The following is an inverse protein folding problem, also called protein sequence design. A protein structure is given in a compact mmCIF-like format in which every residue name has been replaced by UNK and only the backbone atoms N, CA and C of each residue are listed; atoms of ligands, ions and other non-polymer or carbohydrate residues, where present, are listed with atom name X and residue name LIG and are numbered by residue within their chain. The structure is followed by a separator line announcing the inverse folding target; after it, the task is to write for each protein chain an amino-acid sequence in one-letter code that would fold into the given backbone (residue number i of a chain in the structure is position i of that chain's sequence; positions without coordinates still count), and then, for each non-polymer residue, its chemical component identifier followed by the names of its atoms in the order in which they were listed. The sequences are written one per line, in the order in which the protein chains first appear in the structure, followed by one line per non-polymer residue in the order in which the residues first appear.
data_IF_747841808670
#
_entry.id   IF_747841808670
#
_cell.length_a   1.000
_cell.length_b   1.000
_cell.length_c   1.000
_cell.angle_alpha   90.00
_cell.angle_beta   90.00
_cell.angle_gamma   90.00
#
_symmetry.space_group_name_H-M   'P 1'
#
loop_
_entity.id
_entity.type
_entity.pdbx_description
1 polymer ?
#
# COMPACT_ATOMS: atom_id res chain seq x y z
N UNK A 1 -41.99 45.60 46.62
CA UNK A 1 -42.15 45.12 45.12
C UNK A 1 -40.96 43.81 44.43
N UNK A 2 -41.83 42.76 44.77
CA UNK A 2 -40.84 41.46 44.79
C UNK A 2 -40.65 40.89 43.48
N UNK A 3 -39.11 41.02 42.90
CA UNK A 3 -39.18 40.35 41.49
C UNK A 3 -39.17 39.22 41.61
N UNK A 4 -40.46 38.37 40.71
CA UNK A 4 -40.33 37.22 40.41
C UNK A 4 -39.27 36.48 39.10
N UNK A 5 -38.33 36.02 39.62
CA UNK A 5 -37.28 34.86 38.88
C UNK A 5 -38.02 33.69 38.26
N UNK A 6 -38.01 33.98 36.89
CA UNK A 6 -38.72 33.35 36.01
C UNK A 6 -37.73 32.25 35.93
N UNK A 7 -37.78 31.25 36.98
CA UNK A 7 -37.14 30.06 36.60
C UNK A 7 -37.28 29.35 35.22
N UNK A 8 -36.68 29.44 34.53
CA UNK A 8 -35.86 28.90 33.25
C UNK A 8 -35.63 27.80 33.78
N UNK A 9 -36.74 26.68 34.04
CA UNK A 9 -36.36 25.56 34.15
C UNK A 9 -35.88 24.78 32.38
N UNK A 10 -34.39 24.76 32.48
CA UNK A 10 -33.85 24.13 31.73
C UNK A 10 -34.65 22.26 31.62
N UNK A 11 -35.91 22.44 30.81
CA UNK A 11 -35.70 20.47 30.56
C UNK A 11 -35.34 19.99 29.53
N UNK A 12 -33.68 19.61 30.53
CA UNK A 12 -32.74 18.66 29.50
C UNK A 12 -33.68 17.43 29.26
N UNK A 13 -34.47 17.36 27.75
CA UNK A 13 -34.75 16.63 27.35
C UNK A 13 -33.42 15.20 26.99
N UNK A 14 -33.85 14.27 28.00
CA UNK A 14 -32.81 13.36 28.41
C UNK A 14 -32.55 12.70 26.31
N UNK A 15 -33.91 12.77 25.91
CA UNK A 15 -33.83 12.45 24.18
C UNK A 15 -32.74 13.05 23.50
N UNK A 16 -32.76 14.49 23.95
CA UNK A 16 -32.19 15.31 22.98
C UNK A 16 -30.28 14.79 22.48
N UNK A 17 -29.98 15.13 24.42
CA UNK A 17 -28.91 14.31 24.74
C UNK A 17 -28.69 13.10 23.89
N UNK A 18 -29.06 11.88 24.31
CA UNK A 18 -28.75 10.71 23.33
C UNK A 18 -28.82 11.07 22.08
N UNK A 19 -29.41 11.64 21.10
CA UNK A 19 -29.66 11.93 20.11
C UNK A 19 -28.32 13.04 19.61
N UNK A 20 -27.74 13.80 20.46
CA UNK A 20 -26.83 14.31 19.95
C UNK A 20 -25.80 13.96 20.39
N UNK A 21 -25.35 12.63 21.49
CA UNK A 21 -23.97 11.74 21.26
C UNK A 21 -24.31 11.04 20.29
N UNK A 22 -25.09 10.46 19.39
CA UNK A 22 -25.41 9.50 18.17
C UNK A 22 -24.96 10.17 17.24
N UNK A 23 -24.95 11.35 16.88
CA UNK A 23 -25.02 12.37 15.95
C UNK A 23 -23.31 12.34 15.94
N UNK A 24 -22.70 12.70 17.44
CA UNK A 24 -21.45 12.89 17.43
C UNK A 24 -20.84 11.74 17.16
N UNK A 25 -21.12 10.27 17.46
CA UNK A 25 -20.24 9.27 17.22
C UNK A 25 -20.35 8.73 15.92
N UNK A 26 -21.94 9.25 14.97
CA UNK A 26 -21.62 8.96 13.36
C UNK A 26 -20.81 9.86 13.11
N UNK A 27 -20.47 11.05 13.48
CA UNK A 27 -19.40 12.70 13.08
C UNK A 27 -17.99 12.06 12.92
N UNK A 28 -17.91 11.14 14.51
CA UNK A 28 -16.66 10.48 14.52
C UNK A 28 -16.15 9.19 13.84
N UNK A 29 -17.45 8.56 13.30
CA UNK A 29 -17.04 7.28 12.21
C UNK A 29 -16.64 7.51 10.74
N UNK A 30 -17.53 8.83 10.42
CA UNK A 30 -17.16 9.15 9.43
C UNK A 30 -16.24 9.40 8.73
N UNK A 31 -15.24 9.83 9.19
CA UNK A 31 -13.36 10.25 9.62
C UNK A 31 -12.87 9.00 9.60
N UNK A 32 -12.79 7.59 10.02
CA UNK A 32 -12.36 6.47 9.93
C UNK A 32 -12.17 6.02 8.47
N UNK A 33 -11.03 6.94 7.46
CA UNK A 33 -10.40 6.05 6.43
C UNK A 33 -9.94 4.14 6.71
N UNK A 34 -11.17 3.39 6.49
CA UNK A 34 -10.30 2.22 6.84
C UNK A 34 -9.67 2.32 5.69
N UNK A 35 -8.37 2.23 5.60
CA UNK A 35 -7.21 1.96 4.83
C UNK A 35 -6.78 0.14 4.42
N UNK A 36 -7.23 -0.67 3.46
CA UNK A 36 -6.88 -2.15 3.55
C UNK A 36 -5.38 -2.22 3.61
N UNK A 37 -4.74 -2.94 4.03
CA UNK A 37 -3.57 -3.07 4.38
C UNK A 37 -2.89 -3.73 3.02
N UNK A 38 -2.19 -3.60 2.56
CA UNK A 38 -1.04 -4.34 1.14
C UNK A 38 -1.63 -5.72 1.48
N UNK A 39 -1.38 -6.37 0.40
CA UNK A 39 -0.87 -7.57 0.49
C UNK A 39 0.37 -8.32 0.99
N UNK A 40 0.54 -9.33 1.81
CA UNK A 40 2.11 -9.26 2.07
C UNK A 40 2.94 -9.53 0.85
N UNK A 41 2.74 -9.84 0.03
CA UNK A 41 3.36 -10.52 -0.81
C UNK A 41 3.87 -9.83 -1.81
N UNK A 42 2.90 -8.94 -2.33
CA UNK A 42 2.97 -7.83 -2.75
C UNK A 42 3.34 -6.59 -2.47
N UNK A 43 3.36 -6.11 -1.40
CA UNK A 43 4.50 -5.50 0.08
C UNK A 43 5.83 -6.15 -0.27
N UNK A 44 6.26 -7.12 0.26
CA UNK A 44 7.17 -7.78 0.24
C UNK A 44 8.34 -7.58 -1.30
N UNK A 45 7.47 -7.62 -2.42
CA UNK A 45 8.19 -7.77 -3.44
C UNK A 45 8.32 -6.31 -4.16
N UNK A 46 7.15 -5.38 -3.48
CA UNK A 46 7.81 -3.69 -3.87
C UNK A 46 8.60 -2.95 -3.19
N UNK A 47 9.30 -3.70 -1.60
CA UNK A 47 10.11 -3.10 -0.41
C UNK A 47 11.35 -3.74 -1.04
N UNK A 48 11.21 -4.86 -1.38
CA UNK A 48 12.23 -5.53 -1.97
C UNK A 48 13.20 -4.61 -3.50
N UNK A 49 12.07 -4.51 -4.69
CA UNK A 49 12.39 -3.85 -5.50
C UNK A 49 13.01 -2.39 -5.10
N UNK A 50 12.23 -1.28 -4.41
CA UNK A 50 12.30 -0.07 -3.46
C UNK A 50 13.90 -0.20 -3.18
N UNK A 51 14.53 -1.60 -2.41
CA UNK A 51 16.03 -2.07 -2.08
C UNK A 51 16.89 -1.50 -3.01
N UNK A 52 16.61 -1.57 -4.47
CA UNK A 52 17.24 -1.71 -5.52
C UNK A 52 17.61 -0.59 -6.13
N UNK A 53 17.11 0.61 -5.31
CA UNK A 53 16.83 1.56 -6.29
C UNK A 53 17.63 2.84 -5.50
N UNK A 54 18.10 3.52 -6.31
CA UNK A 54 18.98 4.78 -5.26
C UNK A 54 17.86 5.96 -5.66
N UNK A 55 17.96 6.85 -4.68
CA UNK A 55 15.99 7.57 -4.69
C UNK A 55 17.42 8.77 -4.03
N UNK A 56 17.61 9.79 -4.72
CA UNK A 56 18.46 10.85 -4.54
C UNK A 56 17.25 11.55 -4.22
N UNK A 57 16.14 12.51 -4.95
CA UNK A 57 15.37 12.75 -4.77
C UNK A 57 13.85 12.64 -3.65
N UNK A 58 14.10 11.39 -3.15
CA UNK A 58 13.70 10.81 -2.12
C UNK A 58 11.57 10.58 -2.24
N UNK A 59 11.85 10.25 -3.74
CA UNK A 59 10.44 10.12 -4.22
C UNK A 59 9.69 8.69 -3.52
N UNK A 60 10.91 7.68 -3.97
CA UNK A 60 9.92 6.83 -2.39
C UNK A 60 10.32 7.32 -1.58
N UNK A 61 10.18 8.16 -0.48
CA UNK A 61 10.16 8.01 0.79
C UNK A 61 8.37 7.42 1.77
N UNK A 62 7.42 7.88 0.43
CA UNK A 62 5.83 7.35 1.02
C UNK A 62 5.97 6.35 1.31
N UNK A 63 6.58 5.21 0.69
CA UNK A 63 6.71 3.66 0.76
C UNK A 63 6.88 3.01 1.80
N UNK A 64 5.98 3.15 3.09
CA UNK A 64 6.30 3.03 4.21
C UNK A 64 4.97 3.15 4.66
N UNK A 65 4.33 2.23 5.95
CA UNK A 65 3.22 1.89 6.63
C UNK A 65 2.59 0.14 6.23
N UNK A 66 1.47 0.16 6.15
CA UNK A 66 0.40 -0.97 5.88
C UNK A 66 0.00 -1.10 4.77
N UNK A 67 -0.66 0.06 4.31
CA UNK A 67 -1.28 0.65 2.69
C UNK A 67 -0.78 1.40 2.30
N UNK A 68 -0.92 0.99 0.89
CA UNK A 68 -0.17 2.09 -0.45
C UNK A 68 -0.79 2.98 -0.70
N UNK A 69 -2.01 4.31 -0.12
CA UNK A 69 -2.63 4.50 -0.17
C UNK A 69 -2.19 6.06 -0.61
N UNK A 70 -1.29 6.38 0.28
CA UNK A 70 -0.13 7.65 -0.27
C UNK A 70 1.08 7.24 -0.70
N UNK A 71 1.28 6.16 -1.37
CA UNK A 71 2.61 5.85 -1.59
C UNK A 71 2.47 6.66 -2.99
N UNK A 72 3.54 7.17 -3.40
CA UNK A 72 3.76 7.60 -4.31
C UNK A 72 4.25 6.66 -5.75
N UNK A 73 3.22 7.09 -6.78
CA UNK A 73 3.34 6.36 -8.15
C UNK A 73 2.74 4.73 -8.01
N UNK A 74 2.48 4.12 -6.85
CA UNK A 74 1.53 3.07 -6.47
C UNK A 74 0.22 3.51 -6.49
N UNK A 75 -0.65 2.26 -7.31
CA UNK A 75 -2.13 2.39 -7.18
C UNK A 75 -2.56 0.64 -6.97
N UNK A 76 -3.01 0.38 -5.82
CA UNK A 76 -3.86 -0.56 -5.32
C UNK A 76 -5.11 -0.96 -5.29
N UNK A 77 -5.72 -2.37 -5.24
CA UNK A 77 -7.04 -2.50 -5.32
C UNK A 77 -7.96 -2.13 -3.95
N UNK A 78 -8.68 -1.35 -3.56
CA UNK A 78 -9.29 -1.16 -2.81
C UNK A 78 -9.40 -2.15 -1.21
N UNK A 79 -9.76 -2.85 -2.19
CA UNK A 79 -10.68 -4.12 -1.61
C UNK A 79 -9.58 -5.37 -1.08
N UNK A 80 -8.74 -5.64 -1.66
CA UNK A 80 -8.21 -6.71 -2.12
C UNK A 80 -6.19 -6.29 -1.23
N UNK A 81 -6.19 -4.77 -1.14
CA UNK A 81 -4.68 -4.70 -1.10
C UNK A 81 -3.57 -5.00 -2.09
N UNK A 82 -4.13 -6.22 -3.52
CA UNK A 82 -2.97 -6.12 -4.18
C UNK A 82 -2.95 -4.84 -5.32
N UNK A 83 -1.41 -5.23 -5.56
CA UNK A 83 -0.83 -3.72 -6.32
C UNK A 83 -1.53 -4.00 -7.95
N UNK A 84 -1.97 -2.74 -8.70
CA UNK A 84 -2.40 -2.93 -9.57
C UNK A 84 -1.83 -1.81 -10.95
N UNK A 85 -1.12 -1.13 -10.00
CA UNK A 85 -0.42 -0.10 -11.26
C UNK A 85 1.11 0.64 -10.38
N UNK A 86 1.45 0.21 -11.02
CA UNK A 86 3.48 1.04 -10.44
C UNK A 86 3.61 1.82 -11.87
N UNK A 87 4.02 3.33 -11.18
CA UNK A 87 4.27 4.54 -12.04
C UNK A 87 5.37 5.11 -11.51
N UNK A 88 6.72 5.38 -12.14
CA UNK A 88 7.76 5.71 -11.64
C UNK A 88 8.36 6.95 -12.42
N UNK A 89 7.30 7.59 -13.39
CA UNK A 89 7.56 8.71 -14.22
C UNK A 89 8.10 10.15 -13.62
N UNK A 90 9.17 10.11 -14.09
CA UNK A 90 9.77 11.87 -13.46
C UNK A 90 10.59 11.84 -12.07
N UNK A 91 10.89 10.41 -11.68
CA UNK A 91 11.32 10.03 -10.24
C UNK A 91 13.00 10.02 -10.23
N UNK A 92 13.81 11.02 -10.65
CA UNK A 92 15.15 10.48 -11.07
C UNK A 92 15.93 9.03 -10.75
N UNK A 93 15.30 8.15 -10.81
CA UNK A 93 15.61 6.85 -10.06
C UNK A 93 16.85 6.22 -10.67
N UNK A 94 17.63 5.48 -10.14
CA UNK A 94 18.25 4.95 -10.52
C UNK A 94 18.48 3.87 -10.04
N UNK A 95 19.01 2.47 -10.51
CA UNK A 95 19.85 1.43 -9.93
C UNK A 95 18.89 -0.16 -10.91
N UNK A 96 18.88 -1.39 -10.30
CA UNK A 96 18.41 -2.13 -10.72
C UNK A 96 16.66 -2.64 -10.81
N UNK A 97 16.46 -2.85 -12.02
CA UNK A 97 15.18 -3.63 -11.84
C UNK A 97 15.14 -4.82 -11.57
N UNK A 98 14.51 -5.15 -10.32
CA UNK A 98 14.64 -6.44 -10.02
C UNK A 98 13.37 -6.98 -9.71
N UNK A 99 13.51 -8.58 -10.41
CA UNK A 99 12.39 -9.16 -11.23
C UNK A 99 10.96 -9.56 -9.91
N UNK A 100 11.93 -9.15 -9.19
CA UNK A 100 10.24 -9.06 -8.08
C UNK A 100 8.99 -8.15 -8.80
N UNK A 101 9.63 -7.14 -9.09
CA UNK A 101 8.13 -6.86 -9.90
C UNK A 101 7.02 -7.72 -10.67
N UNK A 102 7.75 -8.66 -11.71
CA UNK A 102 7.22 -10.00 -11.99
C UNK A 102 6.20 -11.06 -11.14
N UNK A 103 6.81 -10.70 -9.68
CA UNK A 103 6.09 -11.20 -8.73
C UNK A 103 4.64 -10.64 -8.13
N UNK A 104 3.84 -9.66 -8.68
CA UNK A 104 3.14 -9.24 -8.36
C UNK A 104 2.06 -9.34 -9.26
N UNK A 105 0.58 -10.24 -9.04
CA UNK A 105 0.17 -10.86 -10.27
C UNK A 105 -0.98 -10.43 -10.53
N UNK A 106 -1.75 -9.14 -9.67
CA UNK A 106 -2.22 -8.44 -10.59
C UNK A 106 -1.73 -6.66 -11.15
N UNK A 107 -0.36 -6.96 -11.04
CA UNK A 107 -0.29 -5.71 -12.36
C UNK A 107 -0.57 -5.45 -13.90
N UNK A 108 -1.21 -4.57 -13.67
CA UNK A 108 -1.93 -4.46 -14.96
C UNK A 108 -1.17 -3.31 -15.69
N UNK A 109 -0.12 -2.19 -14.94
CA UNK A 109 -0.08 -0.65 -15.41
C UNK A 109 2.09 -0.67 -15.10
N UNK A 110 2.44 -0.83 -15.93
CA UNK A 110 3.97 -0.71 -15.13
C UNK A 110 4.67 0.52 -16.20
N UNK A 111 4.95 1.53 -15.49
CA UNK A 111 5.53 2.57 -16.51
C UNK A 111 6.65 2.92 -15.50
N UNK A 112 7.62 2.89 -15.76
CA UNK A 112 9.42 3.07 -15.67
C UNK A 112 10.09 3.96 -16.39
N UNK A 113 10.06 5.50 -15.75
CA UNK A 113 10.79 6.32 -16.46
C UNK A 113 12.18 7.26 -15.47
N UNK A 114 13.44 6.18 -15.47
CA UNK A 114 14.47 6.89 -14.66
C UNK A 114 15.15 6.82 -15.66
N UNK A 115 15.93 7.76 -15.37
CA UNK A 115 17.12 7.85 -16.39
C UNK A 115 18.30 7.22 -16.80
N UNK A 116 18.53 6.57 -15.41
CA UNK A 116 19.29 4.77 -15.14
C UNK A 116 18.67 3.56 -14.69
N UNK A 117 17.58 3.33 -14.99
CA UNK A 117 16.79 2.55 -14.73
C UNK A 117 18.05 0.87 -15.39
N UNK A 118 18.45 -0.10 -14.83
CA UNK A 118 18.98 -1.41 -15.74
C UNK A 118 17.91 -2.50 -15.31
N UNK A 119 17.70 -3.14 -16.43
CA UNK A 119 17.64 -4.78 -16.08
C UNK A 119 18.63 -5.36 -15.92
N UNK A 120 18.30 -5.97 -14.88
CA UNK A 120 19.08 -7.04 -14.42
C UNK A 120 19.78 -8.23 -15.71
N UNK A 121 21.23 -8.43 -15.75
CA UNK A 121 21.75 -9.53 -16.86
C UNK A 121 21.13 -11.04 -16.27
N UNK A 122 19.89 -11.41 -16.35
CA UNK A 122 19.47 -12.70 -15.88
C UNK A 122 19.50 -13.42 -16.83
N UNK A 123 20.77 -14.16 -16.81
CA UNK A 123 21.50 -15.25 -17.68
C UNK A 123 20.32 -16.11 -17.31
N UNK A 124 19.54 -16.73 -18.26
CA UNK A 124 18.32 -17.44 -18.11
C UNK A 124 19.20 -19.21 -17.52
N UNK A 125 19.43 -19.18 -16.38
CA UNK A 125 19.69 -20.55 -15.57
C UNK A 125 18.48 -21.42 -16.25
N UNK A 126 17.63 -21.94 -17.37
CA UNK A 126 17.27 -23.21 -17.34
C UNK A 126 17.92 -24.07 -16.93
N UNK A 127 17.42 -24.55 -15.65
CA UNK A 127 17.46 -25.95 -14.81
C UNK A 127 17.06 -26.57 -15.74
N UNK A 128 17.50 -27.14 -17.02
CA UNK A 128 16.83 -28.66 -17.58
C UNK A 128 16.65 -29.49 -16.38
N UNK A 129 15.34 -29.64 -15.92
CA UNK A 129 15.06 -30.78 -15.09
C UNK A 129 15.81 -32.28 -15.95
N UNK A 130 16.73 -32.25 -15.85
CA UNK A 130 17.22 -33.95 -15.90
C UNK A 130 17.09 -34.18 -15.28
N UNK A 131 15.73 -35.06 -15.59
CA UNK A 131 15.18 -36.35 -14.46
C UNK A 131 16.30 -37.59 -14.17
N UNK A 132 16.58 -37.50 -12.96
CA UNK A 132 17.48 -38.27 -12.42
C UNK A 132 16.40 -39.75 -12.87
N UNK A 133 16.96 -40.48 -13.84
CA UNK A 133 16.71 -42.00 -13.90
C UNK A 133 18.05 -42.69 -14.13
N UNK A 134 18.30 -43.78 -13.47
CA UNK A 134 19.51 -44.94 -14.06
C UNK A 134 20.74 -44.52 -13.49
N UNK A 135 21.01 -45.30 -12.19
CA UNK A 135 21.73 -46.27 -11.49
C UNK A 135 23.18 -46.60 -12.69
N UNK A 136 24.16 -46.58 -11.22
CA UNK A 136 24.79 -47.53 -11.43
C UNK A 136 25.90 -48.02 -12.50
N UNK A 137 27.40 -47.11 -12.71
CA UNK A 137 28.73 -47.68 -12.76
C UNK A 137 29.59 -46.87 -11.99
N UNK A 138 30.12 -47.77 -10.91
CA UNK A 138 31.49 -47.54 -10.19
C UNK A 138 31.23 -48.48 -9.20
N UNK A 139 31.26 -50.48 -9.83
CA UNK A 139 31.95 -51.07 -9.00
C UNK A 139 31.81 -52.36 -9.52
#
# INVERSE_FOLDING_TARGET
MEHKWVSVFCHCNPLNFRALLLIFFVLLCSNLSQSVDLYPDDKASVLLFRSCLQDPSQSLSSWVGSDCTNWTGITCENQTGRVVSVNLTNMNLSGQIHPNLCKLPFLEHLVLSGKQLYLHNSVMFWHSTQSQNSTSWLQ
#
